data_IF_574546966797
#
_entry.id   IF_574546966797
#
_cell.length_a   1.000
_cell.length_b   1.000
_cell.length_c   1.000
_cell.angle_alpha   90.00
_cell.angle_beta   90.00
_cell.angle_gamma   90.00
#
_symmetry.space_group_name_H-M   'P 1'
#
loop_
_entity.id
_entity.type
_entity.pdbx_description
1 polymer ?
#
# COMPACT_ATOMS: atom_id res chain seq x y z
N UNK A 1 -3.98 13.35 27.74
CA UNK A 1 -4.74 12.66 27.20
C UNK A 1 -4.89 12.59 25.68
N UNK A 2 -5.02 13.89 25.00
CA UNK A 2 -5.18 14.36 23.98
C UNK A 2 -3.74 13.72 23.31
N UNK A 3 -2.32 14.01 23.69
CA UNK A 3 -1.18 13.43 22.97
C UNK A 3 -1.30 12.02 22.84
N UNK A 4 -1.75 11.10 24.03
CA UNK A 4 -1.64 9.95 23.75
C UNK A 4 -2.94 9.70 22.75
N UNK A 5 -3.72 10.14 22.55
CA UNK A 5 -4.72 10.08 21.63
C UNK A 5 -4.21 10.03 19.79
N UNK A 6 -3.75 11.35 19.90
CA UNK A 6 -2.70 11.57 18.31
C UNK A 6 -1.51 10.14 17.94
N UNK A 7 -0.87 9.99 19.42
CA UNK A 7 0.17 8.92 19.12
C UNK A 7 -0.58 7.76 18.89
N UNK A 8 -1.80 7.32 19.50
CA UNK A 8 -1.98 5.78 19.60
C UNK A 8 -2.90 5.94 17.88
N UNK A 9 -3.87 6.89 17.81
CA UNK A 9 -4.13 7.11 16.18
C UNK A 9 -3.40 7.19 15.37
N UNK A 10 -1.80 8.17 15.40
CA UNK A 10 -1.14 7.61 14.28
C UNK A 10 -0.62 6.33 13.98
N UNK A 11 0.00 5.88 15.15
CA UNK A 11 -0.07 4.19 15.17
C UNK A 11 -1.11 3.17 14.62
N UNK A 12 -2.37 3.32 14.51
CA UNK A 12 -3.18 2.77 13.92
C UNK A 12 -2.98 2.90 12.55
N UNK A 13 -3.16 4.23 12.58
CA UNK A 13 -3.34 4.31 10.78
C UNK A 13 -2.21 3.87 9.91
N UNK A 14 -0.89 4.09 11.13
CA UNK A 14 0.23 3.03 10.21
C UNK A 14 0.03 1.39 9.93
N UNK A 15 -0.54 1.16 10.81
CA UNK A 15 -1.38 -0.61 10.55
C UNK A 15 -2.25 -0.53 9.18
N UNK A 16 -2.99 0.41 8.09
CA UNK A 16 -3.60 0.37 7.30
C UNK A 16 -2.57 0.57 6.05
N UNK A 17 -0.97 0.88 6.61
CA UNK A 17 -0.12 1.00 5.05
C UNK A 17 0.58 -0.59 5.21
N UNK A 18 0.33 -1.34 6.50
CA UNK A 18 0.63 -2.14 6.13
C UNK A 18 -0.33 -3.46 5.31
N UNK A 19 -1.51 -3.41 5.40
CA UNK A 19 -2.59 -4.19 4.43
C UNK A 19 -2.27 -3.57 3.05
N UNK A 20 -2.21 -2.15 2.89
CA UNK A 20 -1.57 -1.34 1.50
C UNK A 20 -0.13 -2.41 0.92
N UNK A 21 1.07 -2.58 1.71
CA UNK A 21 1.89 -3.46 1.92
C UNK A 21 1.51 -4.78 1.14
N UNK A 22 0.84 -5.02 2.12
CA UNK A 22 0.13 -6.91 1.54
C UNK A 22 0.09 -6.71 0.38
N UNK A 23 -1.15 -5.88 -0.06
CA UNK A 23 -1.67 -6.21 -1.50
C UNK A 23 -0.86 -5.53 -2.43
N UNK A 24 0.49 -4.34 -2.50
CA UNK A 24 1.33 -4.47 -3.68
C UNK A 24 1.96 -5.24 -3.85
N UNK A 25 2.31 -6.61 -2.46
CA UNK A 25 3.00 -7.48 -2.31
C UNK A 25 2.45 -9.07 -3.18
N UNK A 26 1.61 -9.11 -2.67
CA UNK A 26 0.44 -9.67 -3.77
C UNK A 26 0.38 -9.67 -4.97
N UNK A 27 -0.03 -8.96 -5.53
CA UNK A 27 0.12 -7.87 -7.10
C UNK A 27 1.62 -8.51 -7.36
N UNK A 28 2.95 -8.18 -6.92
CA UNK A 28 3.66 -8.24 -7.50
C UNK A 28 4.29 -9.93 -7.62
N UNK A 29 3.67 -10.65 -6.66
CA UNK A 29 4.36 -11.76 -6.39
C UNK A 29 3.25 -12.59 -7.77
N UNK A 30 2.10 -11.94 -7.55
CA UNK A 30 1.14 -13.14 -8.69
C UNK A 30 1.83 -12.30 -10.22
N UNK A 31 2.06 -11.17 -10.08
CA UNK A 31 2.61 -10.53 -11.74
C UNK A 31 4.07 -11.60 -11.47
N UNK A 32 4.92 -11.73 -11.11
CA UNK A 32 6.23 -12.44 -11.31
C UNK A 32 6.31 -13.76 -11.41
N UNK A 33 4.87 -14.13 -10.62
CA UNK A 33 4.54 -16.03 -10.91
C UNK A 33 4.37 -16.11 -12.22
N UNK A 34 3.49 -15.62 -13.12
CA UNK A 34 2.78 -15.25 -14.45
C UNK A 34 3.77 -14.94 -15.27
N UNK A 35 4.85 -14.14 -15.29
CA UNK A 35 5.74 -13.49 -15.99
C UNK A 35 6.59 -14.79 -16.62
N UNK A 36 7.08 -14.92 -15.07
CA UNK A 36 8.05 -16.54 -14.70
C UNK A 36 7.53 -18.13 -16.35
N UNK A 37 6.13 -18.03 -15.87
CA UNK A 37 5.12 -18.86 -16.60
C UNK A 37 5.26 -19.06 -17.79
N UNK A 38 4.76 -17.38 -18.24
CA UNK A 38 4.63 -17.20 -19.82
C UNK A 38 5.05 -16.28 -19.98
N UNK A 39 6.67 -15.90 -20.11
CA UNK A 39 7.08 -14.64 -20.62
C UNK A 39 7.27 -13.73 -21.41
N UNK A 40 6.24 -14.54 -22.79
CA UNK A 40 6.00 -13.35 -23.81
C UNK A 40 4.88 -12.62 -23.61
N UNK A 41 3.92 -12.65 -22.46
CA UNK A 41 3.00 -12.29 -22.23
C UNK A 41 3.20 -11.18 -21.08
N UNK A 42 4.46 -11.52 -20.28
CA UNK A 42 4.86 -10.55 -19.30
C UNK A 42 4.67 -8.85 -19.24
N UNK A 43 5.22 -8.70 -20.62
CA UNK A 43 5.16 -7.26 -20.82
C UNK A 43 4.06 -6.48 -20.96
N UNK A 44 2.99 -7.46 -21.54
CA UNK A 44 1.76 -6.80 -22.09
C UNK A 44 0.66 -6.84 -20.80
N UNK A 45 1.29 -7.19 -19.74
CA UNK A 45 0.36 -7.62 -18.47
C UNK A 45 1.12 -6.49 -17.21
N UNK A 46 2.37 -6.07 -17.89
CA UNK A 46 2.96 -5.20 -16.63
C UNK A 46 2.15 -4.02 -16.40
N UNK A 47 1.97 -3.15 -17.43
CA UNK A 47 0.70 -2.13 -17.28
C UNK A 47 -0.17 -2.29 -15.99
N UNK A 48 -0.84 -3.68 -16.36
CA UNK A 48 -1.88 -3.97 -15.43
C UNK A 48 -1.94 -4.73 -14.29
N UNK A 49 -0.41 -4.93 -13.86
CA UNK A 49 -0.10 -5.10 -12.89
C UNK A 49 0.20 -3.68 -11.85
N UNK A 50 0.79 -2.76 -12.50
CA UNK A 50 1.46 -1.78 -11.87
C UNK A 50 -0.09 -0.61 -11.40
N UNK A 51 -0.55 -0.85 -11.76
CA UNK A 51 -2.45 -0.29 -11.52
C UNK A 51 -2.96 -0.82 -10.25
N UNK A 52 -3.00 -2.03 -10.40
CA UNK A 52 -3.20 -2.71 -9.26
C UNK A 52 -2.11 -2.47 -8.24
N UNK A 53 -1.05 -2.45 -8.16
CA UNK A 53 -0.33 -2.13 -7.16
C UNK A 53 -0.09 -0.45 -6.98
N UNK A 54 -1.18 0.60 -7.56
CA UNK A 54 -0.18 1.69 -7.26
C UNK A 54 -2.34 1.85 -6.54
N UNK A 55 -3.23 1.47 -6.66
CA UNK A 55 -4.52 1.75 -6.47
C UNK A 55 -4.36 0.96 -4.59
N UNK A 56 -3.80 -0.03 -4.80
CA UNK A 56 -2.90 -0.65 -3.41
C UNK A 56 -2.34 0.15 -2.45
N UNK A 57 -1.53 0.53 -3.06
CA UNK A 57 -0.37 1.68 -2.89
C UNK A 57 -0.61 2.96 -2.13
N UNK A 58 -2.65 3.49 -3.13
CA UNK A 58 -2.90 4.81 -2.75
C UNK A 58 -3.62 4.51 -1.74
N UNK A 59 -4.50 3.79 -1.26
CA UNK A 59 -4.80 3.48 0.23
C UNK A 59 -3.65 3.77 1.19
N UNK A 60 -2.78 3.27 1.29
CA UNK A 60 -1.42 3.31 2.25
C UNK A 60 -1.18 4.63 2.06
N UNK A 61 -1.14 5.86 1.11
CA UNK A 61 -0.66 6.96 1.18
C UNK A 61 -1.93 7.77 1.85
N UNK A 62 -3.26 7.43 1.67
CA UNK A 62 -4.27 7.65 2.70
C UNK A 62 -4.21 7.79 3.73
N UNK A 63 -3.65 6.13 4.32
CA UNK A 63 -3.63 5.88 6.21
C UNK A 63 -2.13 7.28 6.45
N UNK A 64 -1.23 7.17 5.70
CA UNK A 64 0.35 7.89 6.29
C UNK A 64 -0.21 9.45 6.40
N UNK A 65 -1.31 9.92 5.25
CA UNK A 65 -1.79 10.94 5.41
C UNK A 65 -2.51 11.50 6.65
N UNK A 66 -2.89 10.68 7.08
CA UNK A 66 -3.99 10.47 8.63
C UNK A 66 -3.00 10.49 9.39
N UNK A 67 -1.91 9.60 9.60
CA UNK A 67 -0.95 9.53 10.64
C UNK A 67 -0.23 10.61 11.14
N UNK A 68 0.31 11.47 9.51
CA UNK A 68 1.06 12.68 10.01
C UNK A 68 -0.20 13.85 10.24
N UNK A 69 -1.67 14.38 9.93
CA UNK A 69 -2.28 14.88 10.34
C UNK A 69 -2.56 15.23 11.95
N UNK A 70 -2.62 13.43 12.65
CA UNK A 70 -2.36 13.17 13.58
C UNK A 70 -1.09 13.85 14.73
N UNK A 71 0.10 13.62 13.98
CA UNK A 71 1.26 13.45 14.73
C UNK A 71 1.16 15.41 15.01
N UNK A 72 1.28 15.63 13.73
CA UNK A 72 1.87 17.02 13.23
C UNK A 72 0.52 18.43 13.23
N UNK A 73 -0.58 18.53 12.99
CA UNK A 73 -1.70 19.03 12.74
C UNK A 73 -2.57 19.04 14.09
N UNK A 74 -3.03 17.96 14.47
CA UNK A 74 -3.98 17.76 15.32
C UNK A 74 -3.73 18.05 16.41
#
# INVERSE_FOLDING_TARGET
>A
MEQLGQYLGAGLACIGMAGAAIGVGNVAGNYLSGALRNPSAADGQFARAFIGAALAEGLGIFSLVVALVLLFVA
#
